data_IF_138783339522
#
_entry.id   IF_138783339522
#
_cell.length_a   1.000
_cell.length_b   1.000
_cell.length_c   1.000
_cell.angle_alpha   90.00
_cell.angle_beta   90.00
_cell.angle_gamma   90.00
#
_symmetry.space_group_name_H-M   'P 1'
#
loop_
_entity.id
_entity.type
_entity.pdbx_description
1 polymer ?
#
# COMPACT_ATOMS: atom_id res chain seq x y z
N UNK A 1 25.50 36.75 -17.58
CA UNK A 1 26.50 36.66 -18.69
C UNK A 1 25.55 36.83 -20.25
N UNK A 2 24.25 36.22 -20.07
CA UNK A 2 23.70 35.92 -20.89
C UNK A 2 22.83 37.47 -21.62
N UNK A 3 22.79 38.35 -20.21
CA UNK A 3 22.15 39.97 -21.01
C UNK A 3 23.35 40.83 -21.63
N UNK A 4 24.44 40.57 -21.97
CA UNK A 4 25.23 41.38 -22.67
C UNK A 4 25.46 40.85 -23.85
N UNK A 5 24.66 39.77 -24.27
CA UNK A 5 24.80 39.23 -25.71
C UNK A 5 23.88 39.75 -26.79
N UNK A 6 22.94 40.40 -26.35
CA UNK A 6 21.61 40.73 -27.09
C UNK A 6 21.85 42.46 -27.57
N UNK A 7 22.85 42.40 -27.05
CA UNK A 7 23.89 44.44 -27.39
C UNK A 7 24.74 44.37 -28.90
N UNK A 8 24.58 43.69 -29.69
CA UNK A 8 25.69 43.75 -30.46
C UNK A 8 25.24 44.98 -31.68
N UNK A 9 25.22 46.12 -31.15
CA UNK A 9 24.74 47.52 -32.17
C UNK A 9 25.72 48.56 -31.65
N UNK A 10 26.83 48.25 -32.19
CA UNK A 10 27.74 49.98 -32.39
C UNK A 10 27.51 50.87 -31.07
N UNK A 11 27.78 50.81 -30.34
CA UNK A 11 27.66 51.97 -28.93
C UNK A 11 28.99 51.52 -28.29
N UNK A 12 30.32 52.25 -28.13
CA UNK A 12 31.38 51.73 -27.54
C UNK A 12 30.74 52.05 -26.23
N UNK A 13 30.27 51.37 -25.29
CA UNK A 13 30.52 51.46 -24.14
C UNK A 13 31.56 51.62 -23.57
N UNK A 14 32.62 52.56 -23.63
CA UNK A 14 33.88 52.96 -22.91
C UNK A 14 33.64 53.27 -21.44
N UNK A 15 32.52 53.39 -20.76
CA UNK A 15 32.64 54.07 -19.53
C UNK A 15 31.89 52.68 -18.79
N UNK A 16 31.72 51.98 -18.61
CA UNK A 16 31.47 51.04 -17.67
C UNK A 16 32.15 50.94 -16.49
N UNK A 17 31.94 51.81 -15.68
CA UNK A 17 32.41 51.49 -14.02
C UNK A 17 31.96 51.15 -12.98
N UNK A 18 32.61 50.01 -12.75
CA UNK A 18 32.24 49.05 -11.75
C UNK A 18 31.84 49.75 -10.38
N UNK A 19 30.80 50.01 -10.23
CA UNK A 19 30.03 50.89 -8.95
C UNK A 19 30.63 49.98 -7.60
N UNK A 20 30.40 48.98 -7.91
CA UNK A 20 30.78 47.93 -6.74
C UNK A 20 31.05 46.58 -7.06
N UNK A 21 32.09 45.64 -6.78
CA UNK A 21 32.69 44.53 -6.69
C UNK A 21 31.98 43.74 -6.16
N UNK A 22 31.46 42.95 -7.11
CA UNK A 22 30.89 41.47 -6.31
C UNK A 22 31.51 41.55 -5.30
N UNK A 23 31.05 41.01 -3.83
CA UNK A 23 31.39 40.65 -2.90
C UNK A 23 30.98 39.25 -2.11
N UNK A 24 31.17 38.29 -1.16
CA UNK A 24 31.03 37.14 -1.10
C UNK A 24 30.13 37.88 0.02
N UNK A 25 28.63 37.10 0.79
CA UNK A 25 27.72 37.09 1.86
C UNK A 25 29.02 36.69 2.97
N UNK A 26 29.15 37.30 3.62
CA UNK A 26 29.78 37.13 5.15
C UNK A 26 28.59 37.29 6.41
N UNK A 27 28.53 35.84 6.90
CA UNK A 27 27.96 35.92 8.21
C UNK A 27 29.14 35.72 9.66
N UNK A 28 28.85 35.74 10.55
CA UNK A 28 29.25 35.72 11.65
C UNK A 28 28.22 34.89 12.83
N UNK A 29 28.19 33.30 12.83
CA UNK A 29 27.58 32.29 13.76
C UNK A 29 28.44 31.94 14.71
N UNK A 30 28.00 32.08 15.71
CA UNK A 30 28.33 30.91 17.02
C UNK A 30 30.06 31.55 17.37
N UNK A 31 30.41 33.16 16.94
CA UNK A 31 31.45 33.57 17.18
C UNK A 31 32.63 33.29 15.77
N UNK A 32 32.27 32.48 15.41
CA UNK A 32 33.40 32.50 13.84
C UNK A 32 32.35 32.95 12.71
N UNK A 33 33.27 33.57 11.41
CA UNK A 33 33.22 33.69 10.03
C UNK A 33 32.75 32.91 9.38
N UNK A 34 31.70 32.72 8.24
CA UNK A 34 31.29 31.91 7.38
C UNK A 34 31.26 33.02 5.92
N UNK A 35 31.94 32.70 4.80
CA UNK A 35 31.73 33.47 3.67
C UNK A 35 31.07 32.75 2.78
N UNK A 36 29.93 32.98 2.17
CA UNK A 36 29.38 32.19 0.80
C UNK A 36 29.05 33.13 -0.50
N UNK A 37 29.46 32.32 -1.37
CA UNK A 37 29.71 32.90 -2.21
C UNK A 37 27.79 33.16 -3.33
N UNK A 38 26.87 32.82 -2.47
CA UNK A 38 25.26 33.40 -2.64
C UNK A 38 24.48 33.97 -1.53
N UNK A 39 23.81 34.73 -1.75
CA UNK A 39 22.55 35.10 -0.49
C UNK A 39 21.79 34.16 0.32
N UNK A 40 22.06 33.30 -0.82
CA UNK A 40 21.05 31.52 -0.68
C UNK A 40 21.82 30.83 0.40
N UNK A 41 21.62 30.86 1.92
CA UNK A 41 22.99 29.58 2.40
C UNK A 41 22.03 29.13 3.13
N UNK A 42 22.48 27.52 3.24
CA UNK A 42 21.67 26.61 3.87
C UNK A 42 22.97 26.41 5.33
N UNK A 43 22.44 26.82 5.82
CA UNK A 43 22.70 26.59 7.18
C UNK A 43 22.81 26.31 8.41
N UNK A 44 21.86 24.57 7.92
CA UNK A 44 21.14 23.35 8.32
C UNK A 44 21.06 22.71 7.64
N UNK A 45 20.88 21.06 8.02
CA UNK A 45 20.45 20.22 6.96
C UNK A 45 18.48 20.60 6.45
N UNK A 46 18.24 20.83 5.54
CA UNK A 46 16.56 21.84 5.19
C UNK A 46 16.89 23.01 5.48
N UNK A 47 17.31 23.44 6.11
CA UNK A 47 17.41 25.20 7.01
C UNK A 47 17.96 26.04 5.78
N UNK A 48 17.02 26.80 4.67
CA UNK A 48 17.80 27.95 4.13
C UNK A 48 17.80 29.51 4.61
N UNK A 49 18.10 30.12 4.53
CA UNK A 49 18.21 31.73 4.81
C UNK A 49 18.65 32.23 3.65
N UNK A 50 17.61 33.57 3.22
CA UNK A 50 17.97 34.45 2.11
C UNK A 50 18.59 35.45 2.68
N UNK A 51 19.58 35.80 2.47
CA UNK A 51 20.23 37.33 3.07
C UNK A 51 19.90 38.62 2.05
N UNK A 52 18.68 39.35 2.50
CA UNK A 52 18.22 40.07 1.67
C UNK A 52 18.93 41.63 2.06
N UNK A 53 19.73 41.63 3.37
CA UNK A 53 19.85 43.27 3.94
C UNK A 53 21.51 43.20 4.67
N UNK A 54 22.03 43.95 4.54
CA UNK A 54 23.15 43.65 5.81
C UNK A 54 22.44 44.15 6.69
N UNK A 55 22.67 43.65 8.41
CA UNK A 55 22.39 43.61 9.55
C UNK A 55 23.30 44.99 10.06
N UNK A 56 23.71 45.84 9.64
CA UNK A 56 24.67 46.47 10.39
C UNK A 56 25.04 47.78 9.04
N UNK A 57 24.59 48.99 8.94
CA UNK A 57 24.57 50.27 8.23
C UNK A 57 26.09 50.27 8.39
N UNK A 58 26.85 50.07 6.84
CA UNK A 58 28.60 50.78 6.73
C UNK A 58 28.60 51.47 6.05
N UNK A 59 29.58 52.46 6.41
CA UNK A 59 30.05 53.79 5.77
C UNK A 59 30.67 53.44 5.08
N UNK A 60 30.69 54.65 3.92
CA UNK A 60 31.50 54.82 2.27
C UNK A 60 32.82 53.93 2.29
N UNK A 61 33.54 53.66 3.29
CA UNK A 61 34.82 53.01 3.34
C UNK A 61 34.57 51.43 3.80
N UNK A 62 33.36 51.03 4.03
CA UNK A 62 32.56 49.77 4.05
C UNK A 62 33.08 49.52 5.49
N UNK A 63 33.74 49.88 6.64
CA UNK A 63 33.98 49.83 7.65
C UNK A 63 31.95 49.71 8.06
N UNK A 64 31.72 48.76 9.23
CA UNK A 64 30.66 49.22 10.64
C UNK A 64 30.44 50.84 11.19
N UNK A 65 29.03 51.18 11.18
CA UNK A 65 28.51 52.77 11.57
C UNK A 65 28.70 52.55 13.52
N UNK A 66 28.36 51.33 13.55
CA UNK A 66 28.13 50.82 15.37
C UNK A 66 29.42 50.05 15.15
N UNK A 67 30.71 50.41 16.15
CA UNK A 67 31.17 49.45 16.64
C UNK A 67 31.19 48.52 17.60
N UNK A 68 29.65 48.36 18.07
CA UNK A 68 28.80 47.44 19.23
C UNK A 68 27.99 46.89 18.77
N UNK A 69 27.77 46.93 17.29
CA UNK A 69 26.73 46.23 16.35
C UNK A 69 27.22 44.68 16.70
N UNK A 70 28.13 44.37 16.59
CA UNK A 70 28.29 42.81 16.51
C UNK A 70 27.93 42.24 18.01
N UNK A 71 27.63 42.66 18.88
CA UNK A 71 26.76 42.62 20.33
C UNK A 71 25.30 42.19 20.30
N UNK A 72 24.85 42.51 19.10
CA UNK A 72 23.21 42.72 18.33
C UNK A 72 23.72 41.51 17.26
N UNK A 73 23.09 40.70 17.96
CA UNK A 73 22.97 39.33 16.68
C UNK A 73 21.51 39.52 16.89
N UNK A 74 21.36 38.72 15.32
CA UNK A 74 19.79 38.46 14.88
C UNK A 74 19.41 37.29 15.49
N UNK A 75 18.71 36.80 16.15
CA UNK A 75 18.40 35.69 16.69
C UNK A 75 17.42 34.94 15.45
N UNK A 76 17.48 33.72 15.49
CA UNK A 76 16.65 32.81 14.35
C UNK A 76 16.27 31.42 14.94
N UNK A 77 14.75 32.01 15.01
CA UNK A 77 13.91 30.62 16.11
C UNK A 77 13.68 29.92 14.42
N UNK A 78 14.05 28.46 14.89
CA UNK A 78 13.68 27.37 13.59
C UNK A 78 12.17 27.03 14.24
N UNK A 79 10.76 27.47 13.79
CA UNK A 79 9.73 26.62 13.84
C UNK A 79 9.24 25.96 12.79
N UNK A 80 8.84 24.90 13.74
CA UNK A 80 8.07 23.45 12.78
C UNK A 80 7.30 24.00 11.62
N UNK A 81 6.99 23.59 10.41
CA UNK A 81 6.25 24.11 9.72
C UNK A 81 4.97 23.42 9.91
N UNK A 82 4.27 23.57 11.08
CA UNK A 82 2.86 23.05 11.44
C UNK A 82 1.99 22.80 9.93
N UNK A 83 1.65 23.16 9.52
CA UNK A 83 0.85 23.47 7.82
C UNK A 83 1.10 22.58 6.91
N UNK A 84 2.35 22.50 6.67
CA UNK A 84 3.05 20.94 5.82
C UNK A 84 3.29 19.85 6.80
N UNK A 85 3.51 19.42 8.11
CA UNK A 85 3.22 18.40 9.02
C UNK A 85 1.60 18.22 9.01
N UNK A 86 0.78 18.91 9.23
CA UNK A 86 -0.80 18.97 9.22
C UNK A 86 -1.14 18.04 7.81
N UNK A 87 -0.57 18.76 6.78
CA UNK A 87 -1.08 18.22 5.56
C UNK A 87 0.04 16.63 5.17
N UNK A 88 0.81 16.42 5.78
CA UNK A 88 1.43 15.03 5.86
C UNK A 88 0.41 13.72 6.40
N UNK A 89 -0.03 14.94 7.62
CA UNK A 89 -0.71 13.71 9.16
C UNK A 89 -1.76 13.11 8.33
N UNK A 90 -2.34 14.40 7.70
CA UNK A 90 -3.75 13.95 6.66
C UNK A 90 -3.67 13.21 5.56
N UNK A 91 -2.95 13.12 4.64
CA UNK A 91 -2.68 11.93 3.89
C UNK A 91 -2.03 11.01 3.91
N UNK A 92 -1.90 10.95 5.29
CA UNK A 92 -1.06 9.37 5.81
C UNK A 92 -2.53 8.95 6.50
N UNK A 93 -3.68 9.59 6.85
CA UNK A 93 -5.11 9.13 7.20
C UNK A 93 -5.83 9.10 6.00
N UNK A 94 -5.93 9.57 5.01
CA UNK A 94 -6.48 9.25 3.46
C UNK A 94 -5.82 8.06 3.12
N UNK A 95 -4.43 7.34 3.45
CA UNK A 95 -4.12 6.47 2.95
C UNK A 95 -4.28 5.14 3.45
N UNK A 96 -4.85 5.42 4.87
CA UNK A 96 -5.10 4.35 5.57
C UNK A 96 -6.70 4.13 5.07
N UNK A 97 -7.58 5.00 5.31
CA UNK A 97 -8.57 4.58 4.65
C UNK A 97 -8.70 3.71 3.16
N UNK A 98 -7.82 4.75 2.30
CA UNK A 98 -8.10 4.15 0.80
C UNK A 98 -7.63 2.34 1.16
N UNK A 99 -6.35 2.09 2.14
CA UNK A 99 -6.10 0.92 2.08
C UNK A 99 -7.09 -0.25 3.09
N UNK A 100 -7.95 0.66 3.76
CA UNK A 100 -9.50 0.11 4.39
C UNK A 100 -10.50 -0.18 3.59
N UNK A 101 -10.96 0.53 2.39
CA UNK A 101 -11.76 0.58 1.17
C UNK A 101 -11.21 -0.72 0.42
N UNK A 102 -10.05 -0.90 0.11
CA UNK A 102 -9.75 -2.09 -0.58
C UNK A 102 -9.68 -3.51 -0.19
N UNK A 103 -9.36 -3.66 0.91
CA UNK A 103 -10.07 -4.63 1.78
C UNK A 103 -10.89 -5.09 1.79
N UNK A 104 -11.81 -3.65 2.06
CA UNK A 104 -13.57 -4.28 2.07
C UNK A 104 -14.12 -5.09 0.77
N UNK A 105 -13.32 -3.70 -0.14
CA UNK A 105 -13.61 -4.87 -1.65
C UNK A 105 -13.32 -5.80 -2.12
N UNK A 106 -12.17 -6.29 -1.64
CA UNK A 106 -11.29 -7.36 -1.92
C UNK A 106 -11.86 -8.87 -1.12
N UNK A 107 -12.74 -8.50 -0.22
CA UNK A 107 -13.53 -9.42 0.83
C UNK A 107 -14.86 -9.75 -0.11
N UNK A 108 -15.38 -8.92 -0.85
CA UNK A 108 -16.82 -9.14 -1.04
C UNK A 108 -16.26 -10.06 -2.28
N UNK A 109 -17.62 -10.85 -2.15
CA UNK A 109 -18.49 -12.03 -3.65
C UNK A 109 -18.89 -11.24 -4.49
N UNK A 110 -18.42 -11.56 -5.80
CA UNK A 110 -19.12 -11.41 -7.55
C UNK A 110 -19.68 -12.60 -8.04
N UNK A 111 -21.17 -11.95 -8.10
CA UNK A 111 -22.00 -12.89 -8.62
C UNK A 111 -21.55 -13.53 -10.07
N UNK A 112 -21.21 -15.18 -10.80
CA UNK A 112 -21.06 -14.84 -12.30
C UNK A 112 -21.48 -16.16 -12.00
N UNK A 113 -21.43 -16.37 -13.69
CA UNK A 113 -22.40 -17.13 -14.53
C UNK A 113 -21.72 -18.23 -15.30
N UNK A 114 -21.77 -19.68 -14.98
CA UNK A 114 -20.61 -20.68 -15.84
C UNK A 114 -21.86 -21.28 -16.49
N UNK A 115 -21.40 -22.24 -17.29
CA UNK A 115 -22.41 -23.50 -17.88
C UNK A 115 -21.50 -24.28 -17.65
N UNK A 116 -22.31 -25.50 -17.13
CA UNK A 116 -22.33 -26.83 -16.74
C UNK A 116 -22.17 -27.70 -17.78
N UNK A 117 -21.56 -28.92 -17.42
CA UNK A 117 -21.52 -29.72 -18.20
C UNK A 117 -22.72 -30.37 -19.08
N UNK A 118 -24.50 -30.09 -18.25
CA UNK A 118 -25.51 -30.07 -18.97
C UNK A 118 -25.48 -29.41 -20.04
N UNK A 119 -24.81 -28.24 -20.39
CA UNK A 119 -24.89 -27.02 -20.88
C UNK A 119 -26.21 -26.13 -20.15
N UNK A 120 -26.39 -25.93 -19.03
CA UNK A 120 -27.28 -25.36 -18.52
C UNK A 120 -26.36 -24.09 -17.40
N UNK A 121 -26.76 -23.11 -17.38
CA UNK A 121 -26.20 -21.69 -17.13
C UNK A 121 -26.79 -22.12 -15.78
N UNK A 122 -25.47 -21.90 -14.85
CA UNK A 122 -25.32 -21.50 -12.82
C UNK A 122 -24.92 -20.67 -12.99
N UNK A 123 -25.44 -19.77 -11.60
CA UNK A 123 -25.18 -18.85 -10.75
C UNK A 123 -24.02 -18.91 -9.77
N UNK A 124 -23.50 -18.80 -9.75
CA UNK A 124 -22.37 -19.30 -8.08
C UNK A 124 -21.71 -17.62 -8.19
N UNK A 125 -21.43 -17.81 -6.65
CA UNK A 125 -20.53 -16.52 -6.32
C UNK A 125 -18.84 -16.96 -6.12
N UNK A 126 -18.12 -16.02 -6.90
CA UNK A 126 -17.51 -15.69 -7.08
C UNK A 126 -16.66 -15.06 -5.66
N UNK A 127 -15.26 -15.84 -4.85
CA UNK A 127 -15.21 -15.29 -3.54
C UNK A 127 -14.70 -14.04 -3.28
N UNK A 128 -14.51 -13.16 -2.83
CA UNK A 128 -13.35 -11.61 -3.17
C UNK A 128 -12.05 -12.35 -2.94
N UNK A 129 -10.99 -11.12 -3.15
CA UNK A 129 -9.61 -11.53 -3.20
C UNK A 129 -9.01 -12.32 -2.00
N UNK A 130 -9.79 -11.81 -0.96
CA UNK A 130 -9.23 -11.48 1.00
C UNK A 130 -10.34 -12.66 1.39
N UNK A 131 -10.29 -13.76 1.77
CA UNK A 131 -10.60 -14.24 2.94
C UNK A 131 -11.97 -13.24 3.86
N UNK A 132 -12.55 -13.77 4.29
CA UNK A 132 -13.15 -12.75 5.27
C UNK A 132 -12.41 -12.40 6.61
N UNK A 133 -11.65 -13.26 7.23
CA UNK A 133 -11.11 -14.16 8.46
C UNK A 133 -9.39 -13.39 7.78
N UNK A 134 -8.97 -13.16 6.56
CA UNK A 134 -8.26 -12.40 6.72
C UNK A 134 -8.07 -11.19 6.48
N UNK A 135 -9.49 -10.42 5.86
CA UNK A 135 -9.68 -8.90 5.28
C UNK A 135 -9.83 -8.47 6.90
N UNK A 136 -10.59 -9.02 7.80
CA UNK A 136 -10.80 -9.10 9.49
C UNK A 136 -9.09 -8.56 10.37
N UNK A 137 -8.56 -9.25 10.07
CA UNK A 137 -7.44 -9.48 10.77
C UNK A 137 -6.35 -8.27 10.32
N UNK A 138 -6.04 -7.63 8.89
CA UNK A 138 -5.51 -6.61 8.14
C UNK A 138 -6.69 -5.61 9.08
N UNK A 139 -7.71 -5.62 9.10
CA UNK A 139 -8.23 -4.30 9.51
C UNK A 139 -8.20 -4.10 11.01
N UNK A 140 -8.37 -4.98 11.45
CA UNK A 140 -8.41 -5.17 12.92
C UNK A 140 -6.93 -4.78 13.44
N UNK A 141 -5.93 -5.04 12.92
CA UNK A 141 -4.81 -5.01 12.66
C UNK A 141 -4.27 -2.99 12.82
N UNK A 142 -4.61 -2.03 11.69
CA UNK A 142 -4.63 -1.01 11.51
C UNK A 142 -5.73 -0.33 12.66
N UNK A 143 -6.90 -1.07 13.09
CA UNK A 143 -7.70 -0.46 13.83
C UNK A 143 -7.37 0.12 15.21
N UNK A 144 -6.86 -1.44 15.93
CA UNK A 144 -5.87 -2.00 16.99
C UNK A 144 -4.53 -0.63 17.06
N UNK A 145 -3.85 -0.55 15.87
CA UNK A 145 -2.46 0.24 16.09
C UNK A 145 -3.37 1.98 16.59
N UNK A 146 -3.91 2.20 16.13
CA UNK A 146 -4.98 3.69 16.10
C UNK A 146 -5.16 3.67 17.45
N UNK A 147 -6.51 2.34 18.23
CA UNK A 147 -7.00 2.71 19.30
C UNK A 147 -5.83 2.33 20.72
N UNK A 148 -4.92 1.76 20.18
CA UNK A 148 -4.08 1.36 21.46
C UNK A 148 -2.89 2.65 21.92
N UNK A 149 -2.82 3.49 21.18
CA UNK A 149 -2.04 5.09 21.42
C UNK A 149 -0.94 4.77 21.11
N UNK A 150 -0.15 5.68 21.58
CA UNK A 150 1.41 5.95 21.04
C UNK A 150 2.15 6.18 22.62
N UNK A 151 3.24 4.82 22.79
CA UNK A 151 3.96 5.15 24.08
C UNK A 151 5.17 5.58 23.92
N UNK A 152 5.11 7.14 24.51
CA UNK A 152 6.90 7.48 24.62
C UNK A 152 7.41 7.46 25.90
N UNK A 153 8.71 7.39 26.14
CA UNK A 153 9.62 7.14 26.34
C UNK A 153 9.86 8.76 26.93
N UNK A 154 10.12 9.37 28.47
CA UNK A 154 10.51 10.25 28.53
C UNK A 154 11.94 10.26 29.31
N UNK A 155 12.91 11.42 29.16
CA UNK A 155 14.01 11.85 29.44
C UNK A 155 14.29 10.83 30.74
N UNK A 156 13.67 10.53 31.28
CA UNK A 156 13.81 10.11 32.66
C UNK A 156 13.57 8.34 32.62
N UNK A 157 13.42 7.65 31.59
CA UNK A 157 12.85 6.64 30.99
C UNK A 157 11.45 6.72 31.82
N UNK A 158 10.85 7.11 31.96
CA UNK A 158 9.21 6.63 32.38
C UNK A 158 8.51 6.86 31.29
N UNK A 159 7.45 5.64 30.81
CA UNK A 159 6.63 5.45 29.29
C UNK A 159 5.58 5.80 29.88
N UNK A 160 4.87 6.47 29.13
CA UNK A 160 3.17 7.23 28.83
C UNK A 160 3.01 7.12 27.36
N UNK A 161 1.49 6.39 27.73
CA UNK A 161 0.73 6.42 26.52
C UNK A 161 -0.11 7.31 26.45
N UNK A 162 -0.09 7.74 24.55
CA UNK A 162 -0.67 8.74 24.73
C UNK A 162 -2.10 8.26 23.42
N UNK A 163 -3.55 9.00 23.79
CA UNK A 163 -4.12 8.63 22.24
C UNK A 163 -3.49 9.61 21.23
N UNK A 164 -4.17 8.70 20.17
CA UNK A 164 -3.53 9.68 18.27
C UNK A 164 -4.85 10.66 18.08
N UNK A 165 -6.10 10.50 19.34
CA UNK A 165 -7.23 11.36 19.25
C UNK A 165 -6.09 12.95 19.66
N UNK A 166 -5.52 12.80 20.52
CA UNK A 166 -4.78 13.93 21.24
C UNK A 166 -3.94 14.41 20.14
N UNK A 167 -3.27 14.12 18.55
CA UNK A 167 -2.86 14.60 17.88
C UNK A 167 -3.49 14.46 16.74
N UNK A 168 -4.55 14.55 16.40
CA UNK A 168 -5.89 14.49 15.37
C UNK A 168 -6.10 13.93 14.85
N UNK A 169 -6.02 12.56 15.26
CA UNK A 169 -5.73 11.00 14.67
C UNK A 169 -6.77 10.19 15.43
N UNK A 170 -8.43 10.15 14.50
CA UNK A 170 -9.28 9.72 15.31
C UNK A 170 -9.80 8.72 14.74
N UNK A 171 -10.25 7.09 14.78
CA UNK A 171 -11.06 6.10 14.42
C UNK A 171 -12.55 6.52 15.14
N UNK A 172 -12.88 6.48 13.70
CA UNK A 172 -14.65 6.56 13.56
C UNK A 172 -14.97 4.93 13.50
N UNK A 173 -16.32 4.47 13.70
CA UNK A 173 -16.48 3.28 13.95
C UNK A 173 -18.37 4.03 12.99
N UNK A 174 -18.66 3.36 11.73
CA UNK A 174 -20.06 3.30 11.08
C UNK A 174 -20.60 2.35 10.32
N UNK A 175 -21.56 1.51 12.04
CA UNK A 175 -22.07 0.14 11.34
C UNK A 175 -20.73 -0.44 11.27
N UNK A 176 -20.45 -1.42 10.30
CA UNK A 176 -19.14 -2.49 10.00
C UNK A 176 -17.96 -1.69 8.79
N UNK A 177 -18.24 -0.40 9.09
CA UNK A 177 -17.20 0.87 8.32
C UNK A 177 -16.53 1.02 9.19
N UNK A 178 -15.02 1.03 9.37
CA UNK A 178 -13.87 1.60 10.25
C UNK A 178 -13.29 2.84 9.72
N UNK A 179 -13.52 4.00 9.73
CA UNK A 179 -12.67 5.25 8.97
C UNK A 179 -11.89 6.42 9.82
N UNK A 180 -10.70 6.24 9.54
CA UNK A 180 -9.94 7.44 9.95
C UNK A 180 -10.11 8.84 9.90
N UNK A 181 -10.19 9.56 10.95
CA UNK A 181 -10.62 11.25 10.35
C UNK A 181 -8.88 11.97 11.01
N UNK A 182 -9.31 12.97 10.37
CA UNK A 182 -7.84 13.85 10.76
C UNK A 182 -8.94 15.38 11.16
N UNK A 183 -8.28 15.64 12.23
CA UNK A 183 -8.93 16.77 12.95
C UNK A 183 -7.49 18.18 12.66
N UNK A 184 -7.53 18.86 12.21
CA UNK A 184 -7.09 19.25 12.13
C UNK A 184 -6.80 20.72 13.49
N UNK A 185 -8.20 20.90 14.00
CA UNK A 185 -7.77 21.76 15.22
C UNK A 185 -7.15 21.09 16.24
N UNK A 186 -7.64 20.05 16.58
CA UNK A 186 -6.63 19.17 17.65
C UNK A 186 -5.46 19.05 17.59
N UNK A 187 -4.74 18.59 16.39
CA UNK A 187 -3.44 18.44 15.57
C UNK A 187 -2.76 19.79 15.85
N UNK A 188 -3.35 21.14 15.84
CA UNK A 188 -2.69 22.40 15.55
C UNK A 188 -2.58 22.41 17.15
N UNK A 189 -4.00 22.53 18.22
CA UNK A 189 -3.99 22.80 19.43
C UNK A 189 -2.20 21.59 19.97
N UNK A 190 -2.38 20.57 19.59
CA UNK A 190 -1.04 19.69 20.19
C UNK A 190 0.07 20.45 19.59
N UNK A 191 0.39 20.74 18.49
CA UNK A 191 1.50 21.55 18.16
C UNK A 191 2.04 22.79 18.50
N UNK A 192 0.71 23.64 19.01
CA UNK A 192 0.94 24.62 19.94
C UNK A 192 1.58 24.49 21.56
N UNK A 193 0.87 23.07 22.08
CA UNK A 193 1.08 22.97 23.26
C UNK A 193 2.53 22.05 23.79
N UNK A 194 2.85 21.90 22.41
CA UNK A 194 3.99 20.95 22.80
C UNK A 194 4.52 20.39 21.27
N UNK A 195 5.18 21.03 20.44
CA UNK A 195 5.70 20.19 18.84
C UNK A 195 6.45 19.35 19.23
N UNK A 196 7.77 19.42 20.27
CA UNK A 196 8.03 17.79 19.90
C UNK A 196 7.44 17.00 20.25
N UNK A 197 6.90 16.65 21.36
CA UNK A 197 6.30 15.68 21.78
C UNK A 197 5.44 15.55 20.72
N UNK A 198 4.46 16.08 20.13
CA UNK A 198 3.46 15.70 19.24
C UNK A 198 4.34 15.35 17.80
N UNK A 199 5.45 15.98 17.46
CA UNK A 199 6.36 15.19 16.31
C UNK A 199 6.54 13.64 16.89
N UNK A 200 7.16 13.67 17.97
CA UNK A 200 7.83 12.55 18.48
C UNK A 200 6.69 11.29 18.14
N UNK A 201 5.51 11.64 18.87
CA UNK A 201 4.20 10.79 18.16
C UNK A 201 3.83 10.21 17.03
N UNK A 202 3.95 10.74 16.02
CA UNK A 202 3.59 11.00 14.69
C UNK A 202 4.59 10.07 14.18
N UNK A 203 6.00 10.36 14.18
CA UNK A 203 6.96 9.32 14.14
C UNK A 203 6.70 8.07 14.55
N UNK A 204 6.80 8.36 15.67
CA UNK A 204 6.26 6.69 16.22
C UNK A 204 5.33 6.03 15.72
N UNK A 205 4.15 6.31 15.70
CA UNK A 205 2.93 6.34 15.21
C UNK A 205 2.84 5.66 13.46
N UNK A 206 3.70 6.39 12.56
CA UNK A 206 4.38 6.09 11.45
C UNK A 206 4.88 4.86 10.59
N UNK A 207 6.29 5.36 11.96
CA UNK A 207 6.62 3.49 12.27
C UNK A 207 6.23 2.90 12.49
N UNK A 208 5.45 3.09 13.97
CA UNK A 208 4.63 1.20 14.01
C UNK A 208 3.54 0.84 12.51
N UNK A 209 2.81 2.01 11.55
CA UNK A 209 2.14 1.66 10.29
C UNK A 209 3.02 1.20 9.22
N UNK A 210 4.24 1.93 8.70
CA UNK A 210 5.35 1.07 8.08
C UNK A 210 5.42 -0.31 8.63
N UNK A 211 6.04 -0.21 9.60
CA UNK A 211 6.50 -2.03 10.34
C UNK A 211 4.60 -3.08 9.95
N UNK A 212 3.63 -2.31 10.58
CA UNK A 212 2.41 -3.21 10.04
C UNK A 212 2.42 -3.40 8.31
N UNK A 213 2.44 -2.60 7.74
CA UNK A 213 2.52 -2.48 6.47
C UNK A 213 3.75 -3.81 6.01
N UNK A 214 4.81 -3.09 6.15
CA UNK A 214 5.82 -4.42 6.68
C UNK A 214 5.59 -5.98 6.74
N UNK A 215 4.88 -6.16 8.05
CA UNK A 215 4.62 -7.67 8.38
C UNK A 215 3.68 -7.88 7.48
N UNK A 216 2.61 -7.04 6.89
CA UNK A 216 1.91 -7.71 5.75
C UNK A 216 2.23 -7.89 4.65
N UNK A 217 2.90 -7.35 4.11
CA UNK A 217 3.62 -7.69 2.87
C UNK A 217 5.19 -7.88 2.37
N UNK A 218 5.60 -8.54 3.58
CA UNK A 218 6.90 -9.30 3.42
C UNK A 218 7.21 -10.44 2.28
N UNK A 219 7.70 -10.33 1.57
CA UNK A 219 7.82 -11.37 0.25
C UNK A 219 8.10 -12.74 0.69
N UNK A 220 8.77 -13.36 1.70
CA UNK A 220 8.90 -14.31 2.62
C UNK A 220 7.79 -14.72 3.51
N UNK A 221 7.54 -14.01 4.56
CA UNK A 221 6.98 -14.89 5.26
C UNK A 221 5.68 -13.40 6.22
N UNK A 222 5.69 -12.65 4.84
CA UNK A 222 4.36 -11.78 5.38
C UNK A 222 2.90 -12.55 5.23
N UNK A 223 1.36 -11.56 6.14
CA UNK A 223 0.06 -12.68 6.15
C UNK A 223 -0.05 -12.82 4.73
N UNK A 224 0.09 -11.41 3.93
CA UNK A 224 -0.37 -12.30 2.28
C UNK A 224 -0.05 -12.67 1.71
N UNK A 225 1.63 -13.34 1.91
CA UNK A 225 2.23 -14.30 0.95
C UNK A 225 2.41 -15.34 1.89
N UNK A 226 1.94 -15.58 2.99
CA UNK A 226 1.39 -16.98 3.41
C UNK A 226 -0.04 -17.20 2.94
N UNK A 227 -0.73 -16.55 3.08
CA UNK A 227 -2.16 -16.45 2.38
C UNK A 227 -2.41 -16.43 1.04
N UNK A 228 -1.42 -16.60 0.25
CA UNK A 228 -1.23 -16.66 -1.37
C UNK A 228 -0.94 -18.30 -1.21
N UNK A 229 0.16 -18.66 -0.68
CA UNK A 229 0.75 -19.84 -0.68
C UNK A 229 -0.49 -21.20 -0.29
N UNK A 230 -0.55 -20.53 1.06
CA UNK A 230 -1.76 -21.82 1.58
C UNK A 230 -2.76 -21.81 0.41
N UNK A 231 -3.31 -20.72 -0.69
CA UNK A 231 -4.59 -20.87 -1.80
C UNK A 231 -3.80 -21.47 -2.87
N UNK A 232 -2.35 -21.50 -2.98
CA UNK A 232 -1.94 -22.30 -4.54
C UNK A 232 -1.83 -23.76 -4.03
N UNK A 233 -1.76 -24.06 -2.70
CA UNK A 233 -1.59 -25.58 -2.56
C UNK A 233 -3.21 -26.39 -1.71
N UNK A 234 -4.25 -25.39 -1.79
CA UNK A 234 -5.49 -25.47 -2.10
C UNK A 234 -5.59 -26.07 -3.38
N UNK A 235 -5.64 -24.90 -4.24
CA UNK A 235 -5.37 -25.16 -6.35
C UNK A 235 -5.14 -26.80 -6.19
N UNK A 236 -3.61 -27.11 -5.89
CA UNK A 236 -2.94 -28.21 -6.04
C UNK A 236 -3.98 -29.54 -6.06
N UNK A 237 -4.35 -29.71 -4.47
CA UNK A 237 -5.44 -30.62 -3.77
C UNK A 237 -6.75 -30.49 -4.66
N UNK A 238 -7.30 -29.38 -4.59
CA UNK A 238 -8.40 -29.54 -5.98
C UNK A 238 -8.24 -29.95 -7.34
N UNK A 239 -7.03 -29.82 -7.73
CA UNK A 239 -6.57 -30.09 -9.27
C UNK A 239 -6.00 -32.08 -9.12
N UNK A 240 -5.67 -32.48 -7.94
CA UNK A 240 -5.79 -33.94 -7.46
C UNK A 240 -6.97 -34.73 -7.50
N UNK A 241 -7.88 -34.16 -7.03
CA UNK A 241 -8.87 -34.31 -6.63
C UNK A 241 -9.29 -34.40 -7.80
N UNK A 242 -9.71 -33.04 -8.62
CA UNK A 242 -10.28 -33.49 -10.04
C UNK A 242 -9.50 -34.77 -10.82
N UNK A 243 -7.97 -35.31 -10.82
CA UNK A 243 -7.28 -36.01 -11.63
C UNK A 243 -8.00 -37.15 -10.96
N UNK A 244 -8.19 -37.67 -9.70
CA UNK A 244 -8.64 -39.05 -9.03
C UNK A 244 -9.81 -39.07 -9.44
N UNK A 245 -10.77 -38.00 -9.50
CA UNK A 245 -12.21 -38.26 -10.27
C UNK A 245 -12.42 -38.78 -11.52
N UNK A 246 -11.12 -38.14 -12.51
CA UNK A 246 -11.24 -38.15 -14.17
C UNK A 246 -10.66 -39.78 -14.53
N UNK A 247 -9.76 -40.51 -13.63
CA UNK A 247 -9.38 -41.59 -13.26
C UNK A 247 -10.17 -42.63 -13.03
N UNK A 248 -11.01 -42.34 -11.99
CA UNK A 248 -12.39 -43.08 -11.31
C UNK A 248 -13.35 -43.25 -12.58
N UNK A 249 -13.38 -42.00 -13.00
CA UNK A 249 -14.62 -42.37 -14.29
C UNK A 249 -14.42 -43.22 -15.71
N UNK A 250 -13.01 -42.60 -16.08
CA UNK A 250 -12.45 -43.53 -17.05
C UNK A 250 -12.29 -45.30 -16.43
N UNK A 251 -12.17 -45.74 -15.54
CA UNK A 251 -12.20 -47.38 -14.86
C UNK A 251 -13.18 -47.48 -14.89
N UNK A 252 -14.68 -46.52 -14.96
CA UNK A 252 -15.87 -46.80 -14.85
C UNK A 252 -16.87 -47.02 -16.11
N UNK A 253 -16.19 -46.57 -16.80
CA UNK A 253 -16.62 -46.44 -18.52
C UNK A 253 -15.73 -47.68 -18.73
N UNK A 254 -14.63 -47.72 -18.73
CA UNK A 254 -13.72 -49.51 -19.37
C UNK A 254 -14.86 -50.42 -18.33
N UNK A 255 -14.74 -50.39 -17.10
CA UNK A 255 -16.00 -51.46 -16.28
C UNK A 255 -17.69 -51.80 -17.79
N UNK A 256 -18.16 -50.72 -17.61
CA UNK A 256 -19.42 -50.36 -18.47
C UNK A 256 -19.29 -51.18 -20.05
N UNK A 257 -17.90 -50.95 -20.49
CA UNK A 257 -17.88 -51.24 -22.06
C UNK A 257 -17.93 -52.79 -21.82
N UNK A 258 -16.84 -53.08 -20.95
CA UNK A 258 -16.85 -54.86 -20.46
C UNK A 258 -18.02 -55.23 -20.54
N UNK A 259 -18.57 -54.78 -19.57
CA UNK A 259 -20.12 -55.03 -19.28
C UNK A 259 -21.21 -55.56 -20.08
N UNK A 260 -21.09 -54.22 -21.19
CA UNK A 260 -21.87 -54.34 -22.60
C UNK A 260 -21.51 -55.54 -23.47
N UNK A 261 -20.20 -55.47 -23.82
CA UNK A 261 -19.69 -56.27 -24.63
C UNK A 261 -19.96 -57.66 -24.02
N UNK A 262 -19.63 -58.49 -23.08
CA UNK A 262 -20.18 -59.55 -22.09
C UNK A 262 -21.64 -59.51 -22.87
N UNK A 263 -22.74 -59.17 -22.31
CA UNK A 263 -23.94 -58.95 -22.70
C UNK A 263 -24.60 -59.02 -23.72
N UNK A 264 -23.58 -58.79 -24.88
CA UNK A 264 -23.51 -58.45 -26.62
C UNK A 264 -23.21 -60.13 -26.91
N UNK A 265 -22.48 -60.57 -26.60
CA UNK A 265 -22.03 -61.76 -26.46
C UNK A 265 -22.52 -62.88 -25.98
N UNK A 266 -23.56 -62.39 -24.91
CA UNK A 266 -24.54 -63.40 -24.47
C UNK A 266 -25.64 -63.58 -25.30
N UNK A 267 -25.89 -62.34 -25.69
CA UNK A 267 -27.38 -61.68 -26.33
C UNK A 267 -27.29 -62.57 -28.10
N UNK A 268 -25.77 -62.80 -28.63
CA UNK A 268 -25.54 -63.33 -29.64
C UNK A 268 -25.61 -65.36 -28.94
N UNK A 269 -25.50 -65.42 -28.35
CA UNK A 269 -25.36 -66.49 -28.02
C UNK A 269 -26.94 -67.26 -27.73
N UNK A 270 -27.78 -66.19 -27.00
CA UNK A 270 -28.73 -66.72 -26.98
C UNK A 270 -29.62 -66.57 -28.41
N UNK A 271 -29.59 -65.75 -29.43
CA UNK A 271 -30.21 -66.04 -30.61
C UNK A 271 -30.00 -66.79 -31.56
N UNK A 272 -28.59 -67.56 -31.20
CA UNK A 272 -28.49 -68.75 -31.68
C UNK A 272 -28.76 -70.18 -31.26
N UNK A 273 -29.18 -70.22 -30.18
CA UNK A 273 -29.71 -71.09 -29.31
C UNK A 273 -30.86 -71.12 -29.74
N UNK A 274 -31.87 -70.00 -29.86
CA UNK A 274 -33.02 -69.64 -29.91
C UNK A 274 -33.08 -70.36 -31.55
N UNK A 275 -32.88 -69.66 -32.69
CA UNK A 275 -32.44 -70.39 -34.17
C UNK A 275 -32.16 -71.66 -34.04
N UNK A 276 -31.38 -72.50 -33.42
CA UNK A 276 -31.23 -73.98 -33.58
C UNK A 276 -32.57 -74.46 -33.03
N UNK A 277 -32.92 -74.07 -31.77
CA UNK A 277 -34.50 -74.84 -31.68
C UNK A 277 -35.73 -74.52 -31.99
N UNK A 278 -35.86 -73.14 -33.28
CA UNK A 278 -36.67 -73.29 -34.12
C UNK A 278 -36.33 -74.06 -35.21
N UNK A 279 -34.70 -74.49 -35.00
CA UNK A 279 -34.86 -75.36 -36.54
C UNK A 279 -35.05 -76.36 -36.29
N UNK A 280 -34.96 -77.15 -34.97
CA UNK A 280 -35.62 -78.17 -34.44
C UNK A 280 -36.85 -78.83 -34.60
N UNK A 281 -37.27 -77.36 -34.26
CA UNK A 281 -38.92 -77.36 -33.73
C UNK A 281 -39.45 -77.45 -35.50
N UNK A 282 -39.29 -76.89 -36.60
CA UNK A 282 -39.24 -77.02 -37.90
C UNK A 282 -39.19 -78.91 -38.80
N UNK A 283 -37.91 -79.23 -38.06
CA UNK A 283 -37.99 -80.68 -38.22
C UNK A 283 -38.99 -81.73 -37.77
N UNK A 284 -39.37 -81.25 -36.78
CA UNK A 284 -40.18 -82.30 -35.79
C UNK A 284 -41.67 -81.91 -36.48
N UNK A 285 -41.76 -80.66 -37.26
CA UNK A 285 -43.42 -80.83 -37.67
C UNK A 285 -43.23 -81.38 -39.27
N UNK A 286 -42.52 -81.44 -39.53
CA UNK A 286 -42.04 -82.19 -40.91
C UNK A 286 -42.25 -83.18 -40.58
N UNK A 287 -41.55 -83.85 -39.24
CA UNK A 287 -41.89 -85.46 -39.38
C UNK A 287 -43.16 -86.06 -38.91
N UNK A 288 -44.26 -85.28 -38.46
CA UNK A 288 -45.67 -85.49 -38.17
C UNK A 288 -46.36 -85.51 -38.98
N UNK A 289 -46.01 -84.66 -40.62
CA UNK A 289 -47.04 -84.59 -41.63
C UNK A 289 -46.43 -85.51 -42.78
N UNK A 290 -46.05 -87.40 -42.51
CA UNK A 290 -45.81 -88.22 -43.28
C UNK A 290 -47.19 -89.33 -42.83
#
# INVERSE_FOLDING_TARGET
SALLAGLSGSAEFTDLKTTRESSNAVIRMFGEEYSYSSNQIELLDKVKVDISALTQETKADGTPKDPNFLAKGISIEVVANREVAGEKVKGMVESMNVIMESITAGMQSTDKTGIGIDGKSYSYKEPGVFSNSMGRQIKDGISNLVASGITLEGRDGSKQTYSLEDFGVKLKLSGNEIKFEYDATKFKEAMEKDPAKTQEALIAFSTKVADLGQDMSDSMDGMVTKYIKSREEQVKAYEQTIQDFNDRMDEKEKALKRQYSTLETQLTQYNSKFAAIQGQLASLGTMSSR
#
